data_IF_425373362700
#
_entry.id   IF_425373362700
#
_cell.length_a   1.000
_cell.length_b   1.000
_cell.length_c   1.000
_cell.angle_alpha   90.00
_cell.angle_beta   90.00
_cell.angle_gamma   90.00
#
_symmetry.space_group_name_H-M   'P 1'
#
loop_
_entity.id
_entity.type
_entity.pdbx_description
1 polymer ?
#
# COMPACT_ATOMS: atom_id res chain seq x y z
N UNK A 1 13.09 -5.33 19.44
CA UNK A 1 13.26 -4.02 20.83
C UNK A 1 14.50 -3.35 20.30
N UNK A 2 14.37 -2.17 19.58
CA UNK A 2 15.76 -1.48 19.61
C UNK A 2 16.03 -1.08 20.66
N UNK A 3 17.59 -1.23 21.16
CA UNK A 3 17.81 -1.14 22.95
C UNK A 3 19.40 0.34 21.42
N UNK A 4 19.66 1.16 22.33
CA UNK A 4 19.93 2.38 22.10
C UNK A 4 21.03 3.07 22.62
N UNK A 5 22.58 2.44 22.74
CA UNK A 5 23.80 3.22 23.47
C UNK A 5 25.24 3.21 23.05
N UNK A 6 25.25 4.31 23.22
CA UNK A 6 26.58 4.39 22.68
C UNK A 6 27.59 4.28 22.99
N UNK A 7 27.29 3.00 24.38
CA UNK A 7 28.29 2.44 25.16
C UNK A 7 28.67 0.91 24.50
N UNK A 8 29.88 0.66 24.69
CA UNK A 8 30.02 -0.97 24.70
C UNK A 8 29.95 -1.46 25.59
N UNK A 9 29.22 -2.62 25.20
CA UNK A 9 28.69 -3.89 26.02
C UNK A 9 29.26 -4.18 27.75
N UNK A 10 28.57 -3.63 28.71
CA UNK A 10 29.00 -3.92 30.45
C UNK A 10 29.85 -3.08 30.54
N UNK A 11 30.81 -2.08 29.67
CA UNK A 11 31.61 -1.73 30.52
C UNK A 11 31.23 0.11 29.83
N UNK A 12 31.75 0.21 30.79
CA UNK A 12 31.34 2.52 30.78
C UNK A 12 32.40 2.94 29.30
N UNK A 13 32.75 1.93 28.63
CA UNK A 13 33.73 2.65 27.50
C UNK A 13 32.64 2.85 26.19
N UNK A 14 32.74 4.25 25.56
CA UNK A 14 32.11 4.99 24.09
C UNK A 14 31.96 3.80 22.81
N UNK A 15 31.09 2.82 22.00
CA UNK A 15 31.45 2.72 20.78
C UNK A 15 32.11 3.61 19.74
N UNK A 16 33.07 2.75 18.98
CA UNK A 16 34.16 3.68 18.56
C UNK A 16 33.52 4.61 17.96
N UNK A 17 32.47 4.20 17.42
CA UNK A 17 31.78 4.71 16.38
C UNK A 17 31.05 6.20 16.66
N UNK A 18 30.77 6.56 17.75
CA UNK A 18 29.91 7.26 18.59
C UNK A 18 31.10 8.64 19.18
N UNK A 19 32.49 8.14 19.30
CA UNK A 19 33.49 8.75 19.62
C UNK A 19 34.04 9.90 18.38
N UNK A 20 33.44 10.00 17.32
CA UNK A 20 33.72 11.08 15.81
C UNK A 20 32.75 11.51 15.77
N UNK A 21 31.51 11.33 16.25
CA UNK A 21 30.28 12.01 15.80
C UNK A 21 29.68 13.47 16.83
N UNK A 22 29.88 14.85 16.37
CA UNK A 22 29.26 15.28 17.35
C UNK A 22 28.16 15.70 16.65
N UNK A 23 26.88 15.75 17.86
CA UNK A 23 25.62 16.53 17.58
C UNK A 23 25.06 17.53 17.62
N UNK A 24 25.16 18.84 16.80
CA UNK A 24 25.01 20.14 16.68
C UNK A 24 24.20 20.08 17.59
N UNK A 25 23.43 21.59 18.31
CA UNK A 25 22.61 21.92 18.68
C UNK A 25 21.24 22.21 17.08
N UNK A 26 19.98 21.69 17.63
CA UNK A 26 19.27 22.01 16.40
C UNK A 26 18.88 23.61 15.98
N UNK A 27 19.33 24.50 16.50
CA UNK A 27 19.33 26.04 16.65
C UNK A 27 20.49 26.36 17.72
N UNK A 28 20.64 27.96 17.20
CA UNK A 28 21.31 28.21 17.98
C UNK A 28 20.74 28.85 19.99
N UNK A 29 21.64 28.13 20.54
CA UNK A 29 20.75 28.15 21.99
C UNK A 29 19.98 26.32 22.70
N UNK A 30 19.71 25.67 21.46
CA UNK A 30 19.15 24.91 21.51
C UNK A 30 19.91 23.46 22.24
N UNK A 31 19.44 22.42 22.41
CA UNK A 31 19.94 21.14 23.01
C UNK A 31 20.77 20.64 22.26
N UNK A 32 21.76 20.45 22.52
CA UNK A 32 22.86 19.81 21.74
C UNK A 32 22.25 17.83 21.95
N UNK A 33 22.77 17.41 20.89
CA UNK A 33 22.07 16.41 20.52
C UNK A 33 23.04 15.17 20.98
N UNK A 34 22.66 13.93 21.52
CA UNK A 34 22.98 12.92 22.30
C UNK A 34 22.78 11.64 21.08
N UNK A 35 24.20 11.27 20.47
CA UNK A 35 24.38 10.31 19.44
C UNK A 35 24.36 8.76 20.20
N UNK A 36 23.63 8.42 19.18
CA UNK A 36 23.09 6.95 19.60
C UNK A 36 23.04 5.57 18.49
N UNK A 37 23.26 4.88 18.70
CA UNK A 37 23.49 3.60 17.72
C UNK A 37 22.66 2.70 17.79
N UNK A 38 21.91 2.61 16.95
CA UNK A 38 20.51 1.44 16.82
C UNK A 38 20.84 0.49 16.68
N UNK A 39 20.67 -0.89 17.35
CA UNK A 39 20.73 -1.98 17.59
C UNK A 39 19.79 -2.69 17.42
N UNK A 40 19.36 -4.18 16.56
CA UNK A 40 18.43 -5.16 16.59
C UNK A 40 18.98 -6.56 17.41
N UNK A 41 18.08 -6.98 18.01
CA UNK A 41 17.94 -8.09 18.22
C UNK A 41 17.10 -9.24 17.25
N UNK A 42 17.09 -10.39 16.50
CA UNK A 42 16.16 -10.95 15.82
C UNK A 42 14.96 -11.36 16.69
N UNK A 43 13.69 -11.25 16.62
CA UNK A 43 13.10 -11.40 16.95
C UNK A 43 12.65 -13.35 17.54
N UNK A 44 13.77 -14.27 17.33
CA UNK A 44 13.80 -15.57 17.44
C UNK A 44 14.55 -15.59 18.78
N UNK A 45 15.11 -14.68 18.87
CA UNK A 45 16.08 -14.78 20.21
C UNK A 45 14.77 -14.45 21.69
N UNK A 46 15.03 -15.29 22.21
CA UNK A 46 14.02 -15.17 23.52
C UNK A 46 14.91 -15.08 24.74
N UNK A 47 14.35 -13.36 25.45
CA UNK A 47 15.39 -12.87 26.05
C UNK A 47 16.54 -12.82 25.87
N UNK A 48 16.90 -11.93 24.80
CA UNK A 48 18.51 -11.24 24.08
C UNK A 48 18.74 -10.56 25.06
N UNK A 49 20.01 -11.29 24.85
CA UNK A 49 21.74 -10.88 25.79
C UNK A 49 21.91 -9.32 24.61
N UNK A 50 23.18 -8.43 25.33
CA UNK A 50 23.91 -7.54 24.39
C UNK A 50 24.30 -8.03 23.37
N UNK A 51 25.32 -9.06 23.27
CA UNK A 51 26.02 -9.26 22.29
C UNK A 51 24.91 -9.93 21.04
N UNK A 52 23.72 -10.17 21.17
CA UNK A 52 22.69 -10.45 20.28
C UNK A 52 22.33 -9.46 19.68
N UNK A 53 22.77 -7.98 19.47
CA UNK A 53 22.12 -6.86 19.39
C UNK A 53 23.46 -6.15 18.03
N UNK A 54 23.62 -6.70 17.08
CA UNK A 54 24.51 -5.89 16.27
C UNK A 54 24.22 -4.90 16.06
N UNK A 55 24.58 -3.79 15.70
CA UNK A 55 24.82 -2.39 14.92
C UNK A 55 23.88 -2.37 13.59
N UNK A 56 23.23 -2.19 13.61
CA UNK A 56 22.09 -1.99 12.10
C UNK A 56 22.79 -0.78 11.29
N UNK A 57 23.20 0.53 12.12
CA UNK A 57 23.67 1.60 11.00
C UNK A 57 24.60 2.42 12.17
N UNK A 58 25.39 3.10 11.73
CA UNK A 58 26.11 4.17 12.19
C UNK A 58 25.37 5.24 13.47
N UNK A 59 25.85 6.41 13.83
CA UNK A 59 25.26 6.57 14.74
C UNK A 59 24.61 7.93 14.33
N UNK A 60 23.26 8.49 15.21
CA UNK A 60 21.93 9.10 14.62
C UNK A 60 22.32 10.15 15.95
N UNK A 61 21.91 11.33 15.63
CA UNK A 61 21.35 12.55 17.05
C UNK A 61 20.21 12.37 17.43
N UNK A 62 19.89 12.06 18.44
CA UNK A 62 19.00 12.14 19.47
C UNK A 62 18.89 13.86 20.18
N UNK A 63 17.61 14.41 19.89
CA UNK A 63 17.61 15.50 21.04
C UNK A 63 16.16 15.58 21.99
N UNK A 64 16.96 14.59 23.07
CA UNK A 64 15.99 14.61 24.41
C UNK A 64 17.22 14.45 25.28
N UNK A 65 16.66 14.86 26.67
CA UNK A 65 17.96 14.32 28.22
C UNK A 65 17.79 12.93 28.31
N UNK A 66 16.48 12.22 27.66
CA UNK A 66 16.24 10.68 27.71
C UNK A 66 16.24 9.98 26.58
N UNK A 67 17.13 10.08 25.67
CA UNK A 67 16.84 9.00 24.27
C UNK A 67 15.92 7.92 24.37
N UNK A 68 16.42 7.18 25.00
CA UNK A 68 16.08 5.96 25.29
C UNK A 68 14.81 5.90 25.20
N UNK A 69 13.95 6.43 26.25
CA UNK A 69 12.85 6.95 26.97
C UNK A 69 11.98 7.35 25.56
N UNK A 70 12.65 8.34 24.77
CA UNK A 70 11.92 8.56 23.67
C UNK A 70 11.24 7.90 22.75
N UNK A 71 13.07 7.14 22.52
CA UNK A 71 12.42 5.79 20.80
C UNK A 71 11.65 4.56 21.58
N UNK A 72 11.54 4.56 22.81
CA UNK A 72 10.54 3.53 23.60
C UNK A 72 9.06 4.17 22.95
N UNK A 73 8.70 5.29 23.20
CA UNK A 73 7.41 6.06 23.16
C UNK A 73 6.84 6.09 21.87
N UNK A 74 8.03 6.37 20.78
CA UNK A 74 7.78 6.68 19.68
C UNK A 74 7.32 5.24 18.91
N UNK A 75 8.33 3.87 19.29
CA UNK A 75 7.90 2.72 18.69
C UNK A 75 6.52 2.16 19.60
N UNK A 76 6.39 2.61 20.78
CA UNK A 76 5.21 2.38 21.19
C UNK A 76 3.85 2.82 20.50
N UNK A 77 3.63 3.93 19.86
CA UNK A 77 2.95 4.92 19.34
C UNK A 77 3.23 4.41 17.61
N UNK A 78 4.26 4.25 16.98
CA UNK A 78 4.44 4.20 16.06
C UNK A 78 3.02 3.80 14.71
N UNK A 79 2.85 2.48 15.28
CA UNK A 79 1.84 1.96 14.31
C UNK A 79 0.24 2.65 14.50
N UNK A 80 -0.31 3.39 15.20
CA UNK A 80 -1.09 4.17 15.39
C UNK A 80 -1.20 5.84 14.82
N UNK A 81 0.07 6.22 14.76
CA UNK A 81 0.67 7.49 13.99
C UNK A 81 0.93 6.71 12.66
N UNK A 82 1.35 5.62 12.23
CA UNK A 82 1.46 5.29 10.89
C UNK A 82 -0.20 5.22 10.22
N UNK A 83 -1.12 4.82 10.57
CA UNK A 83 -2.49 4.43 10.60
C UNK A 83 -3.02 5.41 10.43
N UNK A 84 -3.31 6.74 10.83
CA UNK A 84 -3.25 8.00 10.65
C UNK A 84 -2.71 8.85 9.68
N UNK A 85 -1.48 8.29 9.12
CA UNK A 85 -1.01 8.85 7.67
C UNK A 85 -1.85 9.19 6.49
N UNK A 86 -2.34 10.25 5.65
CA UNK A 86 -2.59 10.18 4.78
C UNK A 86 -2.34 9.44 3.74
N UNK A 87 -2.38 8.08 3.68
CA UNK A 87 -1.59 7.32 2.56
C UNK A 87 -2.77 7.21 1.54
N UNK A 88 -2.46 7.17 0.54
CA UNK A 88 -3.23 6.93 -0.68
C UNK A 88 -4.00 5.66 -0.89
N UNK A 89 -4.95 4.99 -1.18
CA UNK A 89 -5.35 3.41 -1.29
C UNK A 89 -5.25 3.35 -3.13
N UNK A 90 -3.95 4.47 -3.91
CA UNK A 90 -4.80 4.26 -5.33
C UNK A 90 -5.93 4.08 -5.57
N UNK A 91 -6.09 4.15 -7.01
CA UNK A 91 -7.03 3.83 -7.95
C UNK A 91 -7.54 2.46 -8.04
N UNK A 92 -8.77 2.29 -8.33
CA UNK A 92 -9.32 0.92 -9.08
C UNK A 92 -9.41 1.02 -10.44
N UNK A 93 -8.74 1.05 -11.48
CA UNK A 93 -8.72 0.46 -12.80
C UNK A 93 -9.45 -0.77 -13.38
N UNK A 94 -10.50 -0.09 -14.13
CA UNK A 94 -10.84 -1.69 -15.06
C UNK A 94 -11.09 -1.37 -16.62
N UNK A 95 -11.01 -2.20 -17.22
CA UNK A 95 -10.83 -2.69 -18.42
C UNK A 95 -11.78 -4.01 -19.05
N UNK A 96 -12.33 -3.32 -19.47
CA UNK A 96 -13.06 -2.55 -20.45
C UNK A 96 -14.17 -1.48 -19.08
N UNK A 97 -14.41 -0.58 -19.27
CA UNK A 97 -14.92 0.34 -17.88
C UNK A 97 -15.75 1.70 -19.24
N UNK A 98 -17.16 1.78 -18.82
CA UNK A 98 -18.08 0.96 -17.52
C UNK A 98 -18.67 -0.33 -17.59
N UNK A 99 -18.36 -0.44 -19.28
CA UNK A 99 -19.29 -1.54 -19.64
C UNK A 99 -18.63 -2.92 -20.12
N UNK A 100 -18.79 -3.91 -19.91
CA UNK A 100 -17.96 -5.04 -20.12
C UNK A 100 -19.57 -6.36 -20.38
N UNK A 101 -19.13 -7.50 -20.79
CA UNK A 101 -19.94 -8.57 -20.67
C UNK A 101 -20.05 -9.80 -20.45
N UNK A 102 -21.00 -10.65 -20.14
CA UNK A 102 -21.36 -11.53 -19.28
C UNK A 102 -20.64 -12.93 -20.00
N UNK A 103 -19.66 -13.38 -19.80
CA UNK A 103 -18.26 -14.48 -19.84
C UNK A 103 -17.61 -13.83 -20.27
N UNK A 104 -17.31 -12.55 -20.28
CA UNK A 104 -16.03 -12.01 -21.39
C UNK A 104 -15.07 -11.79 -19.34
N UNK A 105 -13.87 -11.55 -19.94
CA UNK A 105 -13.10 -10.60 -19.07
C UNK A 105 -12.82 -10.30 -18.98
N UNK A 106 -12.54 -9.67 -17.78
CA UNK A 106 -12.55 -8.11 -17.50
C UNK A 106 -11.67 -7.98 -16.28
N UNK A 107 -10.41 -6.89 -16.57
CA UNK A 107 -9.43 -6.61 -16.59
C UNK A 107 -9.14 -5.82 -14.87
N UNK A 108 -9.21 -6.24 -14.09
CA UNK A 108 -8.66 -4.79 -13.08
C UNK A 108 -6.91 -4.85 -12.53
N UNK A 109 -7.06 -3.57 -12.33
CA UNK A 109 -5.93 -3.13 -11.73
C UNK A 109 -5.72 -2.05 -11.04
N UNK A 110 -4.52 -2.18 -10.14
CA UNK A 110 -4.58 -0.44 -9.06
C UNK A 110 -3.21 0.26 -9.61
N UNK A 111 -3.26 1.66 -9.02
CA UNK A 111 -2.21 2.65 -9.10
C UNK A 111 -1.59 2.79 -7.72
N UNK A 112 -1.93 1.96 -7.04
CA UNK A 112 -1.45 2.25 -5.78
C UNK A 112 -0.06 1.66 -5.89
N UNK A 113 0.89 2.78 -4.68
CA UNK A 113 2.62 2.66 -4.94
C UNK A 113 3.12 2.72 -3.86
N UNK A 114 4.02 2.81 -3.17
CA UNK A 114 5.09 3.47 -2.27
C UNK A 114 4.83 4.98 -2.21
N UNK A 115 4.30 5.10 -0.87
CA UNK A 115 4.62 6.45 -0.27
C UNK A 115 5.67 7.22 1.08
N UNK A 116 5.77 8.23 0.96
CA UNK A 116 7.09 8.76 1.73
C UNK A 116 5.57 9.41 2.64
N UNK A 117 6.30 9.78 4.21
CA UNK A 117 5.69 11.16 4.96
C UNK A 117 7.06 11.23 5.78
N UNK A 118 7.08 13.06 6.17
CA UNK A 118 8.01 13.32 7.13
C UNK A 118 6.93 13.75 8.68
N UNK A 119 7.00 13.40 9.71
CA UNK A 119 6.29 14.40 10.43
C UNK A 119 7.29 14.50 11.86
N UNK A 120 6.81 14.87 12.67
CA UNK A 120 7.44 15.19 13.91
C UNK A 120 6.89 14.61 15.25
N UNK A 121 7.27 13.69 15.87
CA UNK A 121 6.88 13.22 16.87
C UNK A 121 7.67 13.10 18.29
N UNK A 122 7.31 13.30 19.37
CA UNK A 122 8.10 13.54 20.14
C UNK A 122 9.15 14.81 19.74
N UNK A 123 9.05 15.86 19.24
CA UNK A 123 10.11 16.77 18.54
C UNK A 123 11.12 16.02 17.84
N UNK A 124 11.25 14.30 17.43
CA UNK A 124 12.15 14.01 16.55
C UNK A 124 11.44 14.27 15.16
N UNK A 125 12.03 14.22 14.41
CA UNK A 125 11.78 13.91 12.90
C UNK A 125 11.76 12.70 12.71
N UNK A 126 10.99 11.93 12.32
CA UNK A 126 10.29 11.08 11.75
C UNK A 126 9.99 10.68 10.70
N UNK A 127 10.25 9.69 9.53
CA UNK A 127 10.25 9.11 8.12
C UNK A 127 9.83 8.13 7.94
N UNK A 128 8.40 8.26 7.58
CA UNK A 128 7.95 7.01 7.19
C UNK A 128 7.70 6.38 5.43
N UNK A 129 8.03 5.20 5.74
CA UNK A 129 7.56 5.00 3.90
C UNK A 129 6.86 3.73 4.33
N UNK A 130 5.15 3.97 3.58
CA UNK A 130 4.55 3.05 2.90
C UNK A 130 4.40 2.23 2.02
N UNK A 131 4.58 1.31 2.00
CA UNK A 131 4.72 0.24 0.60
C UNK A 131 3.41 -0.68 0.52
N UNK A 132 3.10 -1.32 -0.54
CA UNK A 132 1.66 -1.59 -1.34
C UNK A 132 2.31 -3.38 -0.83
N UNK A 133 1.83 -4.40 0.13
CA UNK A 133 2.12 -5.59 0.15
C UNK A 133 1.55 -6.73 0.15
N UNK A 134 -0.23 -6.22 -0.33
CA UNK A 134 -1.05 -7.17 -1.13
C UNK A 134 -2.20 -6.65 -1.26
N UNK A 135 -2.75 -6.85 -2.37
CA UNK A 135 -4.43 -6.56 -2.89
C UNK A 135 -5.28 -7.59 -2.72
N UNK A 136 -6.90 -7.54 -2.08
CA UNK A 136 -7.90 -7.57 -2.21
C UNK A 136 -8.89 -7.17 -3.36
N UNK A 137 -9.32 -7.72 -4.27
CA UNK A 137 -9.79 -7.81 -5.27
C UNK A 137 -11.56 -7.69 -4.95
N UNK A 138 -12.61 -7.17 -4.64
CA UNK A 138 -14.35 -7.42 -4.82
C UNK A 138 -14.58 -6.78 -5.85
N UNK A 139 -15.79 -7.77 -6.53
CA UNK A 139 -15.91 -7.50 -7.97
C UNK A 139 -17.40 -7.44 -7.76
N UNK A 140 -18.11 -6.99 -6.48
CA UNK A 140 -19.62 -6.68 -6.39
C UNK A 140 -20.60 -7.78 -6.77
N UNK A 141 -20.31 -8.80 -7.21
CA UNK A 141 -21.21 -9.73 -7.63
C UNK A 141 -21.27 -11.35 -6.49
N UNK A 142 -20.14 -10.71 -5.14
CA UNK A 142 -20.37 -11.54 -3.84
C UNK A 142 -18.96 -12.20 -4.09
N UNK A 143 -17.97 -12.34 -5.87
CA UNK A 143 -16.80 -12.64 -5.71
C UNK A 143 -15.51 -12.16 -5.05
N UNK A 144 -14.40 -12.64 -4.63
CA UNK A 144 -13.27 -11.46 -4.05
C UNK A 144 -11.96 -12.68 -4.74
N UNK A 145 -11.24 -11.28 -4.92
CA UNK A 145 -9.60 -11.84 -5.43
C UNK A 145 -8.55 -11.83 -4.22
N UNK A 146 -8.21 -12.60 -3.69
CA UNK A 146 -6.71 -12.53 -2.61
C UNK A 146 -6.85 -12.48 -1.31
N UNK A 147 -5.98 -12.46 -0.47
CA UNK A 147 -4.93 -11.46 -0.45
C UNK A 147 -4.05 -11.77 -1.81
N UNK A 148 -3.67 -11.04 -2.71
CA UNK A 148 -2.61 -11.29 -3.61
C UNK A 148 -1.30 -10.20 -3.76
N UNK A 149 -0.29 -10.47 -4.26
CA UNK A 149 0.50 -9.68 -4.34
C UNK A 149 0.64 -8.76 -6.02
N UNK A 150 -0.09 -9.64 -7.07
CA UNK A 150 -0.86 -8.73 -8.02
C UNK A 150 -0.88 -7.10 -8.13
N UNK A 151 -0.66 -6.47 -8.67
CA UNK A 151 -1.19 -5.08 -8.49
C UNK A 151 -2.56 -5.23 -9.95
N UNK A 152 -2.54 -5.76 -10.90
CA UNK A 152 -2.77 -5.87 -12.08
C UNK A 152 -1.85 -4.53 -12.78
N UNK A 153 -2.26 -4.73 -14.36
CA UNK A 153 -1.54 -3.79 -15.27
C UNK A 153 -2.59 -3.31 -16.25
N UNK A 154 -2.09 -2.44 -17.25
CA UNK A 154 -3.13 -2.01 -17.92
C UNK A 154 -3.07 -3.18 -19.12
N UNK A 155 -3.58 -3.51 -20.24
CA UNK A 155 -3.50 -4.08 -21.34
C UNK A 155 -4.45 -3.79 -22.32
N UNK A 156 -4.13 -3.90 -23.68
CA UNK A 156 -4.10 -2.88 -25.01
C UNK A 156 -5.27 -3.20 -25.04
N UNK A 157 -6.37 -2.25 -25.87
CA UNK A 157 -7.63 -2.48 -25.83
C UNK A 157 -8.02 -3.28 -27.02
N UNK A 158 -7.28 -3.61 -27.85
CA UNK A 158 -7.74 -4.45 -28.58
C UNK A 158 -7.50 -6.17 -28.02
N UNK A 159 -7.19 -5.98 -26.40
CA UNK A 159 -6.76 -7.34 -25.33
C UNK A 159 -8.37 -7.50 -24.97
N UNK A 160 -8.67 -6.56 -24.75
CA UNK A 160 -9.80 -6.47 -23.53
C UNK A 160 -10.83 -7.39 -23.18
N UNK A 161 -11.27 -7.97 -24.31
CA UNK A 161 -11.98 -9.19 -24.45
C UNK A 161 -11.56 -10.65 -24.55
N UNK A 162 -10.72 -11.08 -24.68
CA UNK A 162 -10.05 -11.59 -25.12
C UNK A 162 -8.71 -12.43 -23.70
N UNK A 163 -8.16 -11.42 -23.39
CA UNK A 163 -6.60 -11.32 -22.72
C UNK A 163 -7.53 -11.84 -21.09
N UNK A 164 -6.79 -12.76 -20.42
CA UNK A 164 -6.81 -13.60 -18.96
C UNK A 164 -5.41 -12.75 -18.03
N UNK A 165 -5.89 -12.12 -17.41
CA UNK A 165 -4.86 -11.24 -16.39
C UNK A 165 -4.96 -11.94 -15.05
N UNK A 166 -3.97 -12.09 -14.23
CA UNK A 166 -3.87 -12.59 -13.11
C UNK A 166 -5.03 -11.96 -11.93
N UNK A 167 -5.51 -11.19 -11.89
CA UNK A 167 -6.53 -10.00 -11.86
C UNK A 167 -8.08 -9.57 -12.67
N UNK A 168 -7.79 -10.76 -13.70
CA UNK A 168 -9.10 -10.48 -14.47
C UNK A 168 -10.20 -11.53 -13.74
N UNK A 169 -11.46 -10.59 -13.59
CA UNK A 169 -12.26 -11.65 -13.74
C UNK A 169 -13.59 -11.96 -14.45
N UNK A 170 -14.74 -12.44 -14.54
CA UNK A 170 -15.94 -13.04 -16.07
C UNK A 170 -16.79 -12.88 -14.70
N UNK A 171 -17.86 -12.06 -15.18
CA UNK A 171 -18.92 -12.41 -14.46
C UNK A 171 -19.84 -13.06 -15.25
N UNK A 172 -21.09 -13.67 -14.35
CA UNK A 172 -21.76 -14.74 -14.59
C UNK A 172 -23.17 -14.51 -15.18
N UNK A 173 -23.43 -13.30 -14.61
CA UNK A 173 -24.94 -12.44 -14.70
C UNK A 173 -24.49 -11.26 -15.27
N UNK A 174 -26.09 -10.40 -15.65
CA UNK A 174 -26.04 -9.09 -16.33
C UNK A 174 -26.63 -8.34 -15.10
N UNK A 175 -25.64 -7.30 -14.91
CA UNK A 175 -26.29 -6.03 -13.94
C UNK A 175 -25.05 -4.95 -13.80
N UNK A 176 -25.19 -4.44 -12.81
CA UNK A 176 -24.38 -3.12 -12.07
C UNK A 176 -23.98 -3.81 -10.73
N UNK A 177 -22.85 -4.25 -10.77
CA UNK A 177 -21.80 -4.51 -9.43
C UNK A 177 -20.66 -3.61 -9.04
N UNK A 178 -20.43 -2.86 -8.02
CA UNK A 178 -19.52 -2.06 -7.22
C UNK A 178 -18.24 -3.01 -7.40
N UNK A 179 -17.76 -2.72 -8.01
CA UNK A 179 -16.22 -3.03 -7.46
C UNK A 179 -15.30 -2.43 -6.33
N UNK A 180 -14.63 -2.58 -5.60
CA UNK A 180 -13.80 -1.97 -4.84
C UNK A 180 -12.30 -2.72 -4.78
N UNK A 181 -11.00 -2.51 -4.25
CA UNK A 181 -9.90 -2.45 -4.23
C UNK A 181 -9.33 -2.43 -2.77
N UNK A 182 -9.02 -3.38 -1.82
CA UNK A 182 -8.52 -2.97 -0.73
C UNK A 182 -6.87 -3.53 -0.67
N UNK A 183 -5.85 -2.37 0.00
CA UNK A 183 -4.89 -2.29 -0.45
C UNK A 183 -3.93 -2.53 0.75
N UNK A 184 -3.56 -3.40 1.31
CA UNK A 184 -2.46 -3.69 2.49
C UNK A 184 -1.24 -2.94 2.38
N UNK A 185 -0.76 -2.12 3.03
CA UNK A 185 0.35 -1.33 3.27
C UNK A 185 1.38 -2.25 4.64
N UNK A 186 2.21 -2.49 4.03
CA UNK A 186 3.41 -2.39 5.45
C UNK A 186 4.18 -1.28 5.19
N UNK A 187 4.82 -0.75 6.82
CA UNK A 187 5.58 0.29 6.89
C UNK A 187 7.27 0.11 6.96
N UNK A 188 7.67 1.28 6.92
CA UNK A 188 8.91 1.19 7.80
C UNK A 188 9.15 3.11 8.47
N UNK A 189 9.81 2.85 9.30
CA UNK A 189 10.17 4.60 9.84
C UNK A 189 11.40 4.63 10.74
N UNK A 190 12.14 5.58 10.46
CA UNK A 190 13.14 5.82 10.66
C UNK A 190 13.64 7.46 11.33
N UNK A 191 14.08 7.23 12.51
CA UNK A 191 13.88 8.61 13.22
C UNK A 191 15.58 9.35 13.42
N UNK A 192 15.12 10.38 13.15
CA UNK A 192 16.41 11.57 12.93
C UNK A 192 17.36 11.12 11.73
N UNK A 193 16.74 10.44 10.58
CA UNK A 193 17.68 9.95 9.37
C UNK A 193 18.51 8.49 10.02
N UNK A 194 17.99 8.11 11.24
CA UNK A 194 18.86 6.65 11.62
C UNK A 194 17.71 5.65 10.48
N UNK A 195 18.66 4.16 10.72
CA UNK A 195 18.23 3.46 10.25
C UNK A 195 16.38 3.02 9.83
N UNK A 196 16.51 2.46 9.19
CA UNK A 196 14.43 2.16 8.20
C UNK A 196 14.01 0.79 9.35
N UNK A 197 13.55 0.92 10.63
CA UNK A 197 12.96 0.24 11.28
C UNK A 197 11.69 -0.17 10.87
N UNK A 198 11.06 -2.08 11.04
CA UNK A 198 9.81 -1.78 10.88
C UNK A 198 8.74 -1.76 11.26
N UNK A 199 7.44 -1.20 11.18
CA UNK A 199 6.37 -1.23 11.43
C UNK A 199 5.91 -2.24 11.82
N UNK A 200 5.32 -2.92 13.18
CA UNK A 200 4.92 -4.22 13.39
C UNK A 200 3.56 -4.20 13.08
N UNK A 201 2.47 -4.25 12.09
CA UNK A 201 1.22 -4.23 11.65
C UNK A 201 1.21 -3.76 10.26
N UNK A 202 -0.60 -3.26 10.09
CA UNK A 202 -0.45 -3.02 8.79
C UNK A 202 -1.62 -2.09 8.17
N UNK A 203 -1.31 -1.42 7.69
CA UNK A 203 -2.75 -0.38 6.94
C UNK A 203 -3.63 -0.89 5.76
N UNK A 204 -4.87 -1.42 6.11
CA UNK A 204 -5.78 -1.80 5.14
C UNK A 204 -6.69 -0.46 4.70
N UNK A 205 -6.77 0.21 3.30
CA UNK A 205 -7.08 0.75 2.93
C UNK A 205 -8.12 0.38 1.50
N UNK A 206 -9.56 0.71 1.61
CA UNK A 206 -10.30 0.39 0.19
C UNK A 206 -10.76 1.56 -0.59
N UNK A 207 -10.83 1.19 -2.17
CA UNK A 207 -10.72 2.58 -2.51
C UNK A 207 -12.40 2.89 -2.26
N UNK A 208 -12.97 3.63 -3.05
CA UNK A 208 -14.36 4.13 -3.78
C UNK A 208 -15.17 3.02 -5.15
N UNK A 209 -15.64 2.69 -4.29
CA UNK A 209 -16.45 1.51 -5.36
C UNK A 209 -16.79 2.20 -7.21
N UNK A 210 -16.05 1.31 -8.04
CA UNK A 210 -16.56 1.81 -9.45
C UNK A 210 -17.80 0.54 -9.70
N UNK A 211 -18.27 1.22 -10.34
CA UNK A 211 -20.02 0.69 -10.66
C UNK A 211 -19.84 0.24 -12.32
N UNK A 212 -19.55 -1.36 -12.42
CA UNK A 212 -19.35 -2.16 -13.79
C UNK A 212 -20.87 -2.51 -14.18
N UNK A 213 -20.86 -1.89 -15.39
CA UNK A 213 -22.32 -2.68 -16.29
C UNK A 213 -21.80 -4.16 -16.90
N UNK A 214 -22.38 -4.96 -16.54
CA UNK A 214 -22.58 -6.09 -17.50
C UNK A 214 -23.63 -6.33 -18.19
N UNK A 215 -23.49 -6.81 -19.83
CA UNK A 215 -24.36 -6.51 -20.37
C UNK A 215 -24.11 -8.26 -21.54
N UNK A 216 -25.06 -8.98 -21.88
CA UNK A 216 -24.73 -9.85 -22.51
C UNK A 216 -25.56 -9.33 -24.18
N UNK A 217 -24.82 -10.36 -25.08
CA UNK A 217 -24.25 -10.21 -26.87
C UNK A 217 -25.47 -11.01 -27.08
N UNK A 218 -26.94 -10.98 -28.22
CA UNK A 218 -27.89 -12.08 -28.56
C UNK A 218 -27.17 -11.87 -30.17
N UNK A 219 -27.43 -12.77 -30.88
CA UNK A 219 -26.93 -12.54 -31.95
C UNK A 219 -28.60 -13.76 -32.61
N UNK A 220 -29.14 -13.14 -33.45
CA UNK A 220 -30.13 -13.71 -34.40
C UNK A 220 -29.69 -13.70 -35.94
N UNK A 221 -29.96 -14.77 -36.49
CA UNK A 221 -30.15 -15.15 -38.41
C UNK A 221 -31.29 -14.54 -38.36
N UNK A 222 -31.11 -13.75 -39.49
CA UNK A 222 -32.36 -13.26 -39.84
C UNK A 222 -32.54 -13.00 -41.72
N UNK A 223 -33.57 -13.77 -41.67
CA UNK A 223 -33.59 -14.44 -43.21
C UNK A 223 -33.98 -13.32 -43.90
N UNK A 224 -34.68 -11.75 -43.43
CA UNK A 224 -34.41 -10.62 -44.64
C UNK A 224 -33.71 -10.38 -44.30
N UNK A 225 -33.53 -9.11 -45.35
CA UNK A 225 -32.87 -7.58 -45.14
C UNK A 225 -33.93 -6.71 -44.54
N UNK A 226 -33.23 -5.67 -43.90
CA UNK A 226 -34.37 -4.52 -43.29
C UNK A 226 -35.18 -3.80 -44.46
N UNK A 227 -34.87 -4.14 -45.62
CA UNK A 227 -35.70 -3.33 -46.85
C UNK A 227 -36.54 -4.20 -47.49
N UNK A 228 -36.49 -5.49 -47.22
CA UNK A 228 -37.25 -6.72 -47.68
C UNK A 228 -38.32 -6.87 -46.56
N UNK A 229 -37.99 -6.79 -45.27
CA UNK A 229 -38.77 -6.59 -44.08
C UNK A 229 -38.49 -5.98 -42.52
N UNK A 230 -38.52 -4.74 -42.89
CA UNK A 230 -38.49 -3.38 -41.89
C UNK A 230 -38.60 -3.71 -40.38
N UNK A 231 -40.21 -4.57 -40.55
CA UNK A 231 -39.90 -5.42 -39.07
C UNK A 231 -38.99 -6.48 -38.36
N UNK A 232 -38.46 -6.94 -39.49
CA UNK A 232 -37.46 -7.75 -38.98
C UNK A 232 -36.54 -7.60 -37.72
N UNK A 233 -36.14 -8.04 -36.69
CA UNK A 233 -35.28 -8.42 -35.49
C UNK A 233 -33.73 -7.74 -35.60
N UNK A 234 -33.50 -6.44 -35.53
CA UNK A 234 -31.56 -6.00 -36.04
C UNK A 234 -32.15 -5.26 -36.91
N UNK A 235 -33.20 -4.37 -37.24
CA UNK A 235 -33.81 -3.36 -38.01
C UNK A 235 -33.80 -2.32 -37.29
N UNK A 236 -33.56 -1.22 -37.73
CA UNK A 236 -33.79 0.49 -37.31
C UNK A 236 -35.36 0.74 -37.17
N UNK A 237 -35.76 1.13 -36.09
CA UNK A 237 -37.20 1.66 -35.80
C UNK A 237 -37.38 2.38 -37.22
N UNK A 238 -38.73 2.09 -37.51
CA UNK A 238 -39.39 2.88 -38.51
C UNK A 238 -39.14 4.47 -37.84
N UNK A 239 -38.67 5.67 -38.91
CA UNK A 239 -38.62 7.49 -37.94
C UNK A 239 -39.91 7.42 -38.13
N UNK A 240 -40.54 7.28 -37.19
CA UNK A 240 -42.27 7.74 -37.02
C UNK A 240 -42.98 6.97 -35.18
N UNK A 241 -42.50 6.49 -34.98
CA UNK A 241 -43.18 5.43 -33.52
C UNK A 241 -42.13 6.12 -32.31
N UNK A 242 -42.64 7.30 -31.88
CA UNK A 242 -41.73 7.32 -30.15
C UNK A 242 -42.50 6.84 -29.32
#
# INVERSE_FOLDING_TARGET
MADIHCRSGGTDTPDKGCLTMECPAKSAGGEEGTPVIWRQAPKSITNPVWTDYPAVTGPTCLYDPQPENVLANIAARILNDFRQLPVNPGTLQVQPFPHTLKGGPTNFYTTAGEQAFDITILGQAVHFTATPASYTYTFGDGTTLGPTPAAGYAIPEAEWLTTDTRTSHSYTETGNYPATITTNFTGTYSVNNGPPLPINGTLNLTTPAKTIHVWKTERALVADTCQQNPNSWGCPFPKGIR
#
